data_IF_624266002880
#
_entry.id   IF_624266002880
#
_cell.length_a   1.000
_cell.length_b   1.000
_cell.length_c   1.000
_cell.angle_alpha   90.00
_cell.angle_beta   90.00
_cell.angle_gamma   90.00
#
_symmetry.space_group_name_H-M   'P 1'
#
loop_
_entity.id
_entity.type
_entity.pdbx_description
1 polymer ?
#
# COMPACT_ATOMS: atom_id res chain seq x y z
N UNK A 1 -1.88 12.56 9.56
CA UNK A 1 -2.73 12.02 8.87
C UNK A 1 -1.73 11.52 7.65
N UNK A 2 -2.52 10.19 6.87
CA UNK A 2 -1.89 10.29 5.15
C UNK A 2 -1.73 10.86 4.59
N UNK A 3 -2.52 12.23 4.65
CA UNK A 3 -2.52 12.82 3.53
C UNK A 3 -1.26 13.99 3.50
N UNK A 4 -0.98 13.85 4.78
CA UNK A 4 0.38 14.45 5.31
C UNK A 4 1.57 14.68 4.37
N UNK A 5 1.58 13.38 4.30
CA UNK A 5 2.25 12.70 3.38
C UNK A 5 2.15 12.80 1.86
N UNK A 6 1.25 13.05 1.54
CA UNK A 6 0.56 12.92 -0.23
C UNK A 6 0.05 11.33 -0.50
N UNK A 7 -0.35 10.62 0.71
CA UNK A 7 -1.43 9.96 0.31
C UNK A 7 -3.02 9.97 0.04
N UNK A 8 -3.34 11.01 -0.68
CA UNK A 8 -4.27 11.12 -0.80
C UNK A 8 -5.06 10.70 -2.19
N UNK A 9 -5.78 11.81 -2.72
CA UNK A 9 -6.82 11.02 -4.22
C UNK A 9 -6.28 11.06 -5.42
N UNK A 10 -5.86 9.77 -5.83
CA UNK A 10 -5.01 9.18 -7.03
C UNK A 10 -3.68 9.36 -6.69
N UNK A 11 -3.72 8.98 -5.55
CA UNK A 11 -2.25 8.10 -4.75
C UNK A 11 -2.08 6.87 -4.77
N UNK A 12 -1.60 6.06 -5.07
CA UNK A 12 -1.23 4.58 -4.61
C UNK A 12 -0.39 4.01 -3.45
N UNK A 13 -0.63 3.80 -2.32
CA UNK A 13 0.21 3.14 -1.67
C UNK A 13 0.43 1.92 -1.33
N UNK A 14 1.87 1.34 -1.02
CA UNK A 14 2.25 0.31 -0.86
C UNK A 14 2.06 -0.30 0.68
N UNK A 15 1.06 -1.43 0.95
CA UNK A 15 1.40 -2.06 2.07
C UNK A 15 2.32 -3.18 2.31
N UNK A 16 2.96 -3.42 2.33
CA UNK A 16 4.38 -4.43 2.62
C UNK A 16 3.96 -5.10 3.95
N UNK A 17 2.79 -5.87 4.23
CA UNK A 17 2.38 -6.33 5.69
C UNK A 17 2.08 -8.20 5.27
N UNK A 18 2.18 -8.72 6.75
CA UNK A 18 1.46 -10.28 6.66
C UNK A 18 0.04 -9.94 6.74
N UNK A 19 -0.65 -11.10 6.63
CA UNK A 19 -2.32 -10.57 6.95
C UNK A 19 -2.68 -10.99 8.29
N UNK A 20 -2.75 -9.68 8.55
CA UNK A 20 -3.34 -9.61 10.41
C UNK A 20 -4.33 -8.66 10.58
N UNK A 21 -4.65 -7.97 11.64
CA UNK A 21 -5.73 -6.84 12.00
C UNK A 21 -4.97 -5.76 11.40
N UNK A 22 -3.52 -5.39 12.23
CA UNK A 22 -2.90 -4.42 11.20
C UNK A 22 -2.94 -4.08 10.32
N UNK A 23 -2.68 -4.67 9.24
CA UNK A 23 -2.92 -5.38 7.94
C UNK A 23 -4.54 -4.26 7.47
N UNK A 24 -5.79 -4.42 8.05
CA UNK A 24 -7.07 -3.92 7.95
C UNK A 24 -7.00 -2.78 8.19
N UNK A 25 -6.05 -2.12 9.31
CA UNK A 25 -6.23 -1.15 9.90
C UNK A 25 -5.85 0.00 8.74
N UNK A 26 -4.70 -0.74 8.24
CA UNK A 26 -3.98 0.18 7.16
C UNK A 26 -4.51 0.42 6.08
N UNK A 27 -5.24 -0.66 5.44
CA UNK A 27 -5.86 -0.39 4.90
C UNK A 27 -7.69 0.45 4.20
N UNK A 28 -7.88 0.24 5.33
CA UNK A 28 -9.30 1.38 6.25
C UNK A 28 -7.77 3.02 5.97
N UNK A 29 -7.33 2.99 6.90
CA UNK A 29 -6.64 4.52 6.64
C UNK A 29 -6.60 5.06 5.27
N UNK A 30 -5.91 4.04 3.91
CA UNK A 30 -5.51 4.50 2.94
C UNK A 30 -6.05 4.86 2.74
N UNK A 31 -7.64 4.10 2.27
CA UNK A 31 -9.07 4.19 1.57
C UNK A 31 -9.51 5.27 2.05
N UNK A 32 -9.63 5.89 3.74
CA UNK A 32 -10.35 6.86 3.81
C UNK A 32 -9.54 8.64 3.66
N UNK A 33 -8.18 8.12 3.16
CA UNK A 33 -7.63 9.18 2.70
C UNK A 33 -8.22 9.19 1.21
N UNK A 34 -8.45 8.78 0.68
CA UNK A 34 -8.51 8.91 -0.59
C UNK A 34 -7.61 8.11 -1.53
N UNK A 35 -6.51 7.63 -1.08
CA UNK A 35 -6.06 6.82 -1.73
C UNK A 35 -6.02 5.47 -2.37
N UNK A 36 -5.84 4.89 -3.21
CA UNK A 36 -5.64 3.69 -3.64
C UNK A 36 -4.70 2.74 -2.26
N UNK A 37 -4.76 1.44 -2.40
CA UNK A 37 -4.12 0.55 -1.94
C UNK A 37 -3.31 -0.45 -2.12
N UNK A 38 -1.91 -1.02 -2.43
CA UNK A 38 -1.23 -2.52 -2.86
C UNK A 38 -1.06 -3.28 -1.79
N UNK A 39 -1.72 -4.40 -2.00
CA UNK A 39 -1.78 -5.59 -0.67
C UNK A 39 -0.12 -5.90 -1.39
N UNK A 40 0.53 -6.38 -0.50
CA UNK A 40 2.06 -7.03 -0.55
C UNK A 40 2.11 -7.81 0.54
N UNK A 41 2.12 -9.54 0.47
CA UNK A 41 2.29 -10.06 1.38
C UNK A 41 3.66 -10.28 1.56
N UNK A 42 4.47 -9.92 2.54
CA UNK A 42 5.97 -10.15 2.74
C UNK A 42 6.59 -11.45 2.44
N UNK A 43 5.94 -12.76 2.46
CA UNK A 43 6.22 -14.61 2.10
C UNK A 43 6.48 -14.39 0.57
N UNK A 44 6.63 -13.24 -0.20
CA UNK A 44 6.03 -13.73 -1.82
C UNK A 44 7.83 -13.25 -2.21
N UNK A 45 8.78 -14.07 -3.24
CA UNK A 45 9.52 -13.75 -4.03
C UNK A 45 9.74 -12.37 -3.68
N UNK A 46 11.34 -11.77 -3.95
CA UNK A 46 11.74 -10.41 -3.74
C UNK A 46 11.25 -10.32 -5.25
N UNK A 47 11.68 -10.86 -6.23
CA UNK A 47 11.59 -10.46 -8.16
C UNK A 47 10.22 -10.40 -7.52
N UNK A 48 8.86 -10.53 -7.11
CA UNK A 48 7.69 -10.62 -7.42
C UNK A 48 7.21 -8.99 -6.90
N UNK A 49 7.70 -8.89 -5.17
CA UNK A 49 7.31 -7.63 -4.83
C UNK A 49 8.45 -6.50 -5.64
N UNK A 50 9.09 -6.69 -6.46
CA UNK A 50 9.87 -5.69 -7.17
C UNK A 50 9.04 -5.59 -8.99
N UNK A 51 8.71 -7.12 -9.14
CA UNK A 51 7.77 -6.40 -10.31
C UNK A 51 6.37 -6.02 -9.76
N UNK A 52 5.23 -5.93 -8.42
CA UNK A 52 4.50 -5.30 -8.33
C UNK A 52 4.58 -3.53 -7.96
N UNK A 53 5.73 -3.16 -7.25
CA UNK A 53 6.01 -2.06 -7.09
C UNK A 53 6.25 -1.32 -8.47
N UNK A 54 6.74 -1.74 -9.58
CA UNK A 54 7.52 -1.23 -10.80
C UNK A 54 6.17 -1.30 -11.52
N UNK A 55 5.12 -2.82 -11.72
CA UNK A 55 3.72 -1.94 -12.20
C UNK A 55 3.11 -0.75 -11.98
N UNK A 56 2.68 -1.02 -10.21
CA UNK A 56 2.22 -0.17 -9.43
C UNK A 56 2.34 1.09 -9.02
N UNK A 57 4.03 1.66 -9.50
CA UNK A 57 4.34 2.82 -9.06
C UNK A 57 3.63 3.61 -7.86
N UNK A 58 3.68 3.10 -6.80
CA UNK A 58 3.11 3.40 -5.92
C UNK A 58 3.74 4.96 -5.32
N UNK A 59 3.26 5.57 -4.29
CA UNK A 59 3.40 6.93 -4.52
C UNK A 59 4.60 6.93 -3.09
N UNK A 60 5.22 7.45 -2.83
CA UNK A 60 6.37 7.76 -1.82
C UNK A 60 6.32 7.76 -0.74
#
# INVERSE_FOLDING_TARGET
>A
MLIDYGAGAGACVALLLPRCAEAIIAILGVLKSGAAYLPIDPAHPVERIGFMLADAAPSR
#
